data_IF_449242697466
#
_entry.id   IF_449242697466
#
_cell.length_a   1.000
_cell.length_b   1.000
_cell.length_c   1.000
_cell.angle_alpha   90.00
_cell.angle_beta   90.00
_cell.angle_gamma   90.00
#
_symmetry.space_group_name_H-M   'P 1'
#
loop_
_entity.id
_entity.type
_entity.pdbx_description
1 polymer ?
#
# COMPACT_ATOMS: atom_id res chain seq x y z
N UNK A 1 34.63 9.16 36.08
CA UNK A 1 35.45 9.48 34.67
C UNK A 1 35.48 8.83 33.91
N UNK A 2 36.17 7.56 33.86
CA UNK A 2 36.13 6.51 33.38
C UNK A 2 34.86 6.27 32.10
N UNK A 3 33.89 6.61 33.34
CA UNK A 3 32.28 6.02 33.02
C UNK A 3 31.47 6.71 31.56
N UNK A 4 32.35 8.67 31.78
CA UNK A 4 31.95 8.95 30.61
C UNK A 4 32.79 8.60 29.27
N UNK A 5 33.64 8.41 29.09
CA UNK A 5 34.69 8.01 28.14
C UNK A 5 33.65 6.51 27.39
N UNK A 6 33.09 5.55 28.40
CA UNK A 6 32.14 4.70 27.77
C UNK A 6 31.59 5.13 27.00
N UNK A 7 30.34 5.64 27.75
CA UNK A 7 29.20 6.59 27.27
C UNK A 7 29.56 7.18 25.78
N UNK A 8 30.79 7.91 26.22
CA UNK A 8 31.02 8.40 24.57
C UNK A 8 30.67 7.21 23.68
N UNK A 9 31.59 6.39 23.65
CA UNK A 9 31.89 5.28 22.39
C UNK A 9 30.48 4.73 22.66
N UNK A 10 29.46 4.60 23.44
CA UNK A 10 28.58 4.26 23.35
C UNK A 10 27.58 4.84 21.85
N UNK A 11 27.74 6.03 22.46
CA UNK A 11 27.24 7.09 21.47
C UNK A 11 27.65 6.48 20.08
N UNK A 12 28.59 6.34 19.81
CA UNK A 12 29.13 6.58 18.40
C UNK A 12 28.51 5.15 17.73
N UNK A 13 29.05 4.25 18.62
CA UNK A 13 28.56 2.94 18.29
C UNK A 13 26.82 3.02 17.67
N UNK A 14 25.68 3.47 18.03
CA UNK A 14 24.20 3.43 18.12
C UNK A 14 24.30 5.05 16.84
N UNK A 15 25.28 5.38 16.51
CA UNK A 15 24.67 6.97 15.58
C UNK A 15 25.26 5.72 14.11
N UNK A 16 26.11 4.62 14.68
CA UNK A 16 26.98 4.26 13.12
C UNK A 16 25.71 2.91 12.87
N UNK A 17 24.72 2.79 14.20
CA UNK A 17 23.37 1.32 14.03
C UNK A 17 22.57 2.18 12.53
N UNK A 18 22.34 3.86 13.64
CA UNK A 18 21.10 4.34 12.63
C UNK A 18 21.46 4.92 11.12
N UNK A 19 23.03 5.26 10.94
CA UNK A 19 22.97 5.12 9.37
C UNK A 19 22.94 4.52 8.56
N UNK A 20 23.32 2.85 9.27
CA UNK A 20 23.08 1.59 8.19
C UNK A 20 21.52 1.70 8.13
N UNK A 21 20.85 1.26 8.96
CA UNK A 21 19.59 1.51 8.74
C UNK A 21 18.78 2.50 7.55
N UNK A 22 19.48 3.57 7.26
CA UNK A 22 18.99 4.59 6.38
C UNK A 22 19.10 4.55 4.92
N UNK A 23 20.47 3.44 5.02
CA UNK A 23 20.86 2.71 4.38
C UNK A 23 19.64 1.68 3.19
N UNK A 24 19.25 1.41 3.76
CA UNK A 24 18.22 0.20 3.30
C UNK A 24 16.87 0.72 2.49
N UNK A 25 17.01 2.18 2.13
CA UNK A 25 15.62 2.88 2.18
C UNK A 25 15.85 2.49 0.49
N UNK A 26 15.27 1.59 -0.49
CA UNK A 26 16.02 1.57 -1.63
C UNK A 26 14.92 1.57 -2.58
N UNK A 27 15.36 3.02 -2.95
CA UNK A 27 14.43 3.01 -3.82
C UNK A 27 14.69 2.18 -4.66
N UNK A 28 14.44 1.58 -6.01
CA UNK A 28 14.63 1.02 -6.60
C UNK A 28 13.78 1.57 -7.83
N UNK A 29 14.55 2.94 -8.55
CA UNK A 29 13.52 3.49 -9.02
C UNK A 29 13.86 2.66 -10.67
N UNK A 30 14.16 1.86 -10.73
CA UNK A 30 14.24 1.13 -11.91
C UNK A 30 13.28 -0.25 -11.97
N UNK A 31 12.37 -0.22 -11.05
CA UNK A 31 11.08 -1.61 -11.15
C UNK A 31 10.25 -0.88 -11.55
N UNK A 32 9.55 -1.79 -12.31
CA UNK A 32 8.73 -1.18 -13.09
C UNK A 32 7.15 -1.97 -12.89
N UNK A 33 6.10 -1.44 -12.15
CA UNK A 33 5.08 -1.91 -11.97
C UNK A 33 4.46 -2.39 -13.08
N UNK A 34 3.99 -4.02 -12.76
CA UNK A 34 2.64 -4.16 -13.99
C UNK A 34 1.68 -3.63 -14.02
N UNK A 35 1.15 -3.37 -15.23
CA UNK A 35 -0.37 -2.46 -15.01
C UNK A 35 -1.30 -3.01 -14.61
N UNK A 36 -1.10 -4.09 -14.06
CA UNK A 36 -2.39 -4.90 -13.17
C UNK A 36 -2.21 -4.52 -11.93
N UNK A 37 -0.80 -4.72 -11.27
CA UNK A 37 -1.08 -3.99 -9.85
C UNK A 37 -1.41 -2.81 -9.53
N UNK A 38 -0.38 -1.82 -10.91
CA UNK A 38 -0.97 -0.13 -11.12
C UNK A 38 -2.85 0.22 -10.95
N UNK A 39 -3.31 -1.02 -11.82
CA UNK A 39 -5.21 -0.82 -11.70
C UNK A 39 -5.08 -1.60 -10.14
N UNK A 40 -4.98 -2.78 -9.94
CA UNK A 40 -5.10 -2.60 -8.18
C UNK A 40 -5.27 -1.56 -7.05
N UNK A 41 -3.92 -0.75 -7.37
CA UNK A 41 -3.68 0.31 -6.50
C UNK A 41 -4.53 1.73 -6.95
N UNK A 42 -5.18 1.98 -7.99
CA UNK A 42 -6.17 2.56 -8.15
C UNK A 42 -6.82 3.06 -7.94
N UNK A 43 -7.78 1.17 -7.83
CA UNK A 43 -9.20 1.04 -7.54
C UNK A 43 -9.66 1.20 -6.30
N UNK A 44 -8.29 0.51 -5.48
CA UNK A 44 -8.10 0.40 -3.78
C UNK A 44 -8.29 1.97 -3.54
N UNK A 45 -7.37 2.95 -4.36
CA UNK A 45 -7.82 4.33 -3.86
C UNK A 45 -8.90 5.02 -3.89
N UNK A 46 -9.60 4.44 -5.38
CA UNK A 46 -10.88 5.18 -5.64
C UNK A 46 -11.90 4.77 -4.41
N UNK A 47 -11.83 3.32 -4.22
CA UNK A 47 -12.73 2.73 -2.73
C UNK A 47 -12.56 3.14 -1.97
N UNK A 48 -11.57 3.82 -1.04
CA UNK A 48 -11.03 4.65 0.17
C UNK A 48 -11.42 5.89 -0.16
N UNK A 49 -10.83 6.38 -1.44
CA UNK A 49 -11.75 8.40 -1.37
C UNK A 49 -13.15 8.06 -1.25
N UNK A 50 -13.31 7.07 -1.92
CA UNK A 50 -15.42 7.09 -2.10
C UNK A 50 -15.53 6.60 -0.12
N UNK A 51 -15.43 5.99 0.47
CA UNK A 51 -15.47 5.90 1.94
C UNK A 51 -15.63 6.87 2.37
N UNK A 52 -14.09 8.07 2.30
CA UNK A 52 -14.18 9.12 3.00
C UNK A 52 -15.13 10.27 2.24
N UNK A 53 -14.92 10.18 1.10
CA UNK A 53 -15.79 11.63 0.52
C UNK A 53 -17.58 11.76 1.00
N UNK A 54 -17.57 9.78 1.37
CA UNK A 54 -19.70 10.12 1.19
C UNK A 54 -19.67 9.71 2.74
N UNK A 55 -18.49 9.62 3.70
CA UNK A 55 -19.07 9.58 4.90
C UNK A 55 -19.77 7.61 4.70
N UNK A 56 -19.52 6.99 3.87
CA UNK A 56 -20.25 5.99 4.10
C UNK A 56 -19.46 4.50 5.06
N UNK A 57 -20.21 3.95 5.59
CA UNK A 57 -19.75 2.64 6.09
C UNK A 57 -19.70 1.39 5.20
N UNK A 58 -18.84 0.57 4.74
CA UNK A 58 -19.06 -0.68 4.18
C UNK A 58 -19.75 -1.24 4.94
N UNK A 59 -20.70 -1.85 3.82
CA UNK A 59 -20.98 -3.35 4.42
C UNK A 59 -20.69 -4.60 4.05
N UNK A 60 -21.16 -5.72 4.85
CA UNK A 60 -20.28 -6.65 5.32
C UNK A 60 -19.53 -7.45 3.76
N UNK A 61 -20.52 -7.18 2.76
CA UNK A 61 -20.15 -7.44 1.48
C UNK A 61 -19.00 -6.83 0.56
N UNK A 62 -19.10 -5.65 0.86
CA UNK A 62 -18.23 -4.98 0.48
C UNK A 62 -16.60 -4.98 1.27
N UNK A 63 -16.90 -5.46 2.35
CA UNK A 63 -15.48 -5.17 2.92
C UNK A 63 -14.51 -6.96 2.50
N UNK A 64 -16.02 -7.60 2.24
CA UNK A 64 -15.44 -8.83 2.01
C UNK A 64 -14.67 -8.80 0.29
N UNK A 65 -15.66 -8.12 -0.39
CA UNK A 65 -14.81 -8.25 -1.79
C UNK A 65 -13.67 -7.33 -1.75
N UNK A 66 -13.57 -6.41 -0.68
CA UNK A 66 -12.20 -5.90 -0.55
C UNK A 66 -10.92 -6.50 -0.26
N UNK A 67 -11.72 -7.26 1.21
CA UNK A 67 -10.52 -7.98 1.09
C UNK A 67 -10.11 -9.29 0.22
N UNK A 68 -11.33 -9.88 -0.66
CA UNK A 68 -10.76 -10.53 -1.76
C UNK A 68 -10.17 -10.04 -2.78
N UNK A 69 -10.46 -8.74 -3.15
CA UNK A 69 -9.27 -8.14 -3.95
C UNK A 69 -8.04 -7.84 -3.78
N UNK A 70 -7.61 -7.45 -2.30
CA UNK A 70 -6.79 -7.39 -1.86
C UNK A 70 -5.67 -8.37 -2.14
N UNK A 71 -6.46 -9.63 -1.57
CA UNK A 71 -5.45 -11.03 -1.78
C UNK A 71 -4.75 -11.23 -2.75
N UNK A 72 -6.45 -11.17 -3.87
CA UNK A 72 -5.38 -11.56 -5.14
C UNK A 72 -4.62 -10.55 -5.80
N UNK A 73 -4.49 -9.64 -5.87
CA UNK A 73 -3.91 -8.43 -5.69
C UNK A 73 -2.24 -8.90 -5.35
N UNK A 74 -2.36 -8.65 -4.04
CA UNK A 74 -1.27 -9.33 -3.24
C UNK A 74 -0.49 -10.49 -3.68
N UNK A 75 -1.31 -11.50 -4.62
CA UNK A 75 -0.77 -12.91 -5.19
C UNK A 75 -0.67 -13.34 -6.74
N UNK A 76 -0.81 -11.59 -6.97
CA UNK A 76 -0.42 -11.40 -8.68
C UNK A 76 -1.62 -12.16 -9.42
N UNK A 77 -2.91 -12.34 -8.76
CA UNK A 77 -3.85 -12.87 -9.26
C UNK A 77 -5.02 -11.05 -9.67
N UNK A 78 -4.11 -10.75 -10.48
CA UNK A 78 -4.76 -8.57 -10.56
C UNK A 78 -5.86 -8.87 -11.44
N UNK A 79 -5.76 -9.93 -12.49
CA UNK A 79 -6.61 -9.61 -12.72
C UNK A 79 -8.38 -10.01 -12.12
N UNK A 80 -7.85 -10.70 -11.63
CA UNK A 80 -9.21 -11.29 -10.54
C UNK A 80 -9.04 -10.18 -9.39
N UNK A 81 -8.07 -9.86 -8.58
CA UNK A 81 -8.64 -8.79 -8.01
C UNK A 81 -9.25 -7.67 -8.22
N UNK A 82 -8.65 -7.10 -10.13
CA UNK A 82 -9.45 -5.65 -10.26
C UNK A 82 -10.78 -6.17 -10.58
N UNK A 83 -11.22 -7.37 -10.80
CA UNK A 83 -12.55 -7.39 -10.99
C UNK A 83 -13.95 -7.38 -9.89
N UNK A 84 -12.67 -7.87 -8.12
CA UNK A 84 -12.84 -7.70 -6.81
C UNK A 84 -13.69 -6.57 -6.77
N UNK A 85 -12.50 -5.43 -7.06
CA UNK A 85 -12.51 -3.95 -6.79
C UNK A 85 -13.98 -3.04 -7.39
N UNK A 86 -13.85 -4.03 -9.13
CA UNK A 86 -14.78 -3.10 -9.79
C UNK A 86 -16.53 -3.68 -9.00
N UNK A 87 -16.83 -4.92 -8.73
CA UNK A 87 -17.88 -5.30 -8.09
C UNK A 87 -17.93 -4.54 -7.07
N UNK A 88 -16.70 -3.96 -5.70
CA UNK A 88 -17.16 -3.47 -4.79
C UNK A 88 -17.64 -1.96 -5.14
N UNK A 89 -16.89 -1.34 -5.94
CA UNK A 89 -17.68 -0.24 -6.58
C UNK A 89 -19.02 0.30 -7.08
N UNK A 90 -19.15 -1.19 -7.83
CA UNK A 90 -20.43 -0.98 -8.30
C UNK A 90 -21.64 -1.13 -7.12
N UNK A 91 -21.21 -1.63 -6.09
CA UNK A 91 -22.40 -2.20 -5.11
C UNK A 91 -22.39 -0.68 -4.18
N UNK A 92 -21.44 0.13 -4.54
CA UNK A 92 -21.62 1.34 -3.79
C UNK A 92 -22.24 2.59 -5.12
N UNK A 93 -22.45 2.24 -6.44
CA UNK A 93 -22.94 3.28 -7.16
C UNK A 93 -22.03 3.71 -8.09
N UNK A 94 -20.82 3.27 -7.70
CA UNK A 94 -19.84 3.85 -8.58
C UNK A 94 -18.97 3.69 -9.59
N UNK A 95 -19.22 4.50 -10.12
CA UNK A 95 -18.34 3.87 -11.66
C UNK A 95 -16.87 3.48 -11.78
N UNK A 96 -16.06 2.47 -11.68
CA UNK A 96 -14.54 2.45 -11.67
C UNK A 96 -13.95 3.26 -12.44
N UNK A 97 -12.96 3.82 -12.24
CA UNK A 97 -12.02 4.51 -13.35
C UNK A 97 -10.85 3.70 -13.72
N UNK A 98 -10.80 2.64 -14.75
CA UNK A 98 -10.19 1.80 -15.00
C UNK A 98 -8.84 2.56 -15.96
N UNK A 99 -8.77 3.97 -15.99
CA UNK A 99 -7.77 3.89 -16.82
C UNK A 99 -6.14 4.39 -16.40
N UNK A 100 -5.28 3.41 -16.67
CA UNK A 100 -4.01 3.33 -16.03
C UNK A 100 -2.96 4.42 -16.91
N UNK A 101 -3.15 5.55 -16.59
CA UNK A 101 -2.08 6.49 -17.20
C UNK A 101 -1.01 6.42 -16.89
N UNK A 102 0.22 6.03 -18.20
CA UNK A 102 1.17 5.47 -17.46
C UNK A 102 2.72 7.11 -17.96
#
# INVERSE_FOLDING_TARGET
MLMKRNTRANWLTVLYTLTLLTAHTPALPGVLVKPGVKRCALLQSQLTAAAKSRHITFSARVKSLEAEAQQFCSTGKTAQGNRAYVKALNSLGIKPDLRTDD
#
